data_IF_011988305840
#
_entry.id   IF_011988305840
#
_cell.length_a   1.000
_cell.length_b   1.000
_cell.length_c   1.000
_cell.angle_alpha   90.00
_cell.angle_beta   90.00
_cell.angle_gamma   90.00
#
_symmetry.space_group_name_H-M   'P 1'
#
loop_
_entity.id
_entity.type
_entity.pdbx_description
1 polymer ?
#
# COMPACT_ATOMS: atom_id res chain seq x y z
N UNK A 1 -13.55 -5.85 4.10
CA UNK A 1 -14.50 -6.76 4.06
C UNK A 1 -14.90 -7.76 5.01
N UNK A 2 -15.95 -8.29 5.46
CA UNK A 2 -16.23 -9.27 6.81
C UNK A 2 -16.88 -10.87 6.67
N UNK A 3 -15.80 -11.59 7.33
CA UNK A 3 -16.75 -13.29 7.36
C UNK A 3 -17.24 -13.37 8.44
N UNK A 4 -18.82 -14.15 7.88
CA UNK A 4 -19.58 -14.70 9.78
C UNK A 4 -19.69 -15.73 9.44
N UNK A 5 -18.83 -16.56 10.87
CA UNK A 5 -19.26 -17.75 11.09
C UNK A 5 -20.11 -18.31 12.16
N UNK A 6 -20.75 -19.44 12.22
CA UNK A 6 -20.97 -19.95 12.68
C UNK A 6 -20.66 -21.27 14.00
N UNK A 7 -20.63 -21.24 15.10
CA UNK A 7 -20.14 -22.22 15.49
C UNK A 7 -21.23 -23.18 16.35
N UNK A 8 -21.05 -24.24 16.89
CA UNK A 8 -21.98 -25.46 17.50
C UNK A 8 -23.05 -24.72 19.09
N UNK A 9 -22.00 -23.69 19.28
CA UNK A 9 -22.76 -22.76 20.36
C UNK A 9 -23.91 -21.14 19.82
N UNK A 10 -24.14 -21.48 18.74
CA UNK A 10 -24.67 -20.24 18.54
C UNK A 10 -24.38 -18.87 18.46
N UNK A 11 -22.84 -18.88 18.81
CA UNK A 11 -22.15 -17.61 18.86
C UNK A 11 -21.92 -17.23 17.63
N UNK A 12 -21.78 -16.27 16.95
CA UNK A 12 -21.53 -15.33 15.98
C UNK A 12 -20.36 -15.12 16.05
N UNK A 13 -19.36 -15.51 15.28
CA UNK A 13 -17.88 -14.74 14.94
C UNK A 13 -18.04 -13.70 13.54
N UNK A 14 -17.53 -12.84 13.69
CA UNK A 14 -17.54 -11.78 12.36
C UNK A 14 -15.90 -10.94 12.48
N UNK A 15 -15.00 -11.58 11.24
CA UNK A 15 -13.90 -10.75 11.38
C UNK A 15 -13.76 -9.92 9.76
N UNK A 16 -13.05 -8.84 10.42
CA UNK A 16 -12.86 -7.71 9.29
C UNK A 16 -11.55 -7.33 8.58
N UNK A 17 -11.65 -8.10 7.27
CA UNK A 17 -10.15 -7.68 6.82
C UNK A 17 -10.08 -6.07 5.80
N UNK A 18 -8.91 -5.14 6.95
CA UNK A 18 -8.65 -4.02 6.32
C UNK A 18 -7.86 -4.35 5.52
N UNK A 19 -6.97 -4.69 5.04
CA UNK A 19 -6.38 -5.22 3.68
C UNK A 19 -7.01 -4.92 2.26
N UNK A 20 -8.46 -5.86 2.16
CA UNK A 20 -8.97 -5.64 1.11
C UNK A 20 -9.97 -4.27 1.28
N UNK A 21 -10.43 -3.68 2.61
CA UNK A 21 -10.74 -2.48 2.30
C UNK A 21 -9.95 -1.10 1.65
N UNK A 22 -8.98 -1.23 2.20
CA UNK A 22 -7.73 -0.45 2.25
C UNK A 22 -7.54 -0.51 0.14
N UNK A 23 -7.46 -0.92 -0.02
CA UNK A 23 -7.08 -1.84 -1.46
C UNK A 23 -8.38 -1.12 -2.61
N UNK A 24 -9.67 -1.38 -1.96
CA UNK A 24 -10.65 -0.92 -2.81
C UNK A 24 -10.57 0.53 -2.93
N UNK A 25 -10.32 1.00 -1.88
CA UNK A 25 -10.81 2.44 -0.98
C UNK A 25 -9.54 2.91 -2.10
N UNK A 26 -8.12 2.93 -2.22
CA UNK A 26 -7.20 3.03 -3.07
C UNK A 26 -7.28 3.48 -3.91
N UNK A 27 -8.50 2.28 -4.85
CA UNK A 27 -8.77 2.38 -6.41
C UNK A 27 -9.52 3.20 -6.25
N UNK A 28 -10.54 3.56 -5.74
CA UNK A 28 -11.72 4.73 -5.74
C UNK A 28 -11.27 5.53 -5.70
N UNK A 29 -10.32 6.10 -4.90
CA UNK A 29 -9.38 7.06 -4.74
C UNK A 29 -8.97 7.69 -6.22
N UNK A 30 -8.11 7.18 -6.49
CA UNK A 30 -7.34 7.00 -7.68
C UNK A 30 -8.28 6.99 -8.85
N UNK A 31 -9.36 6.80 -9.23
CA UNK A 31 -10.84 6.77 -10.24
C UNK A 31 -10.83 8.23 -9.93
N UNK A 32 -11.12 8.60 -8.51
CA UNK A 32 -11.35 10.32 -8.38
C UNK A 32 -10.56 11.48 -8.69
N UNK A 33 -9.14 11.12 -8.48
CA UNK A 33 -8.03 11.63 -8.85
C UNK A 33 -8.16 11.63 -10.15
N UNK A 34 -8.15 10.62 -11.25
CA UNK A 34 -8.34 10.41 -12.74
C UNK A 34 -9.35 11.43 -13.41
N UNK A 35 -10.19 11.27 -12.75
CA UNK A 35 -11.37 11.86 -13.08
C UNK A 35 -11.45 13.30 -13.02
N UNK A 36 -10.52 14.11 -12.22
CA UNK A 36 -10.44 15.59 -11.67
C UNK A 36 -9.17 16.14 -12.61
N UNK A 37 -8.40 15.15 -13.18
CA UNK A 37 -6.98 15.32 -14.12
C UNK A 37 -7.49 15.28 -15.77
N UNK A 38 -8.79 14.54 -15.88
CA UNK A 38 -8.77 14.21 -17.03
C UNK A 38 -9.22 15.46 -17.75
N UNK A 39 -8.63 15.07 -19.20
CA UNK A 39 -8.68 16.38 -20.12
C UNK A 39 -7.92 17.58 -19.11
N UNK A 40 -7.51 18.23 -18.29
CA UNK A 40 -6.38 19.05 -17.89
C UNK A 40 -5.35 19.17 -17.74
N UNK A 41 -4.86 20.39 -17.73
CA UNK A 41 -3.42 20.61 -17.45
C UNK A 41 -3.01 21.57 -16.33
N UNK A 42 -1.86 21.92 -15.91
CA UNK A 42 -1.46 23.16 -14.79
C UNK A 42 -1.96 24.68 -15.68
N UNK A 43 -2.27 24.98 -16.99
CA UNK A 43 -2.57 25.85 -17.61
C UNK A 43 -4.12 26.11 -17.14
N UNK A 44 -5.30 24.91 -16.96
CA UNK A 44 -6.44 25.54 -16.52
C UNK A 44 -6.71 25.80 -15.35
N UNK A 45 -7.35 27.00 -14.79
CA UNK A 45 -8.56 27.44 -13.54
C UNK A 45 -9.05 26.29 -13.24
N UNK A 46 -8.16 25.65 -12.22
CA UNK A 46 -9.12 24.96 -11.29
C UNK A 46 -9.20 25.52 -10.23
N UNK A 47 -10.73 25.49 -9.48
CA UNK A 47 -10.74 26.18 -8.01
C UNK A 47 -10.13 25.40 -7.13
N UNK A 48 -9.56 25.85 -6.13
CA UNK A 48 -9.33 25.59 -4.71
C UNK A 48 -9.56 24.79 -4.30
N UNK A 49 -11.05 24.38 -4.12
CA UNK A 49 -11.65 23.39 -3.24
C UNK A 49 -11.73 21.89 -4.56
N UNK A 50 -11.61 21.94 -5.57
CA UNK A 50 -11.03 20.86 -6.61
C UNK A 50 -9.45 20.71 -6.34
N UNK A 51 -8.56 21.23 -6.35
CA UNK A 51 -7.47 21.23 -5.67
C UNK A 51 -7.14 20.52 -4.64
N UNK A 52 -8.02 20.84 -3.35
CA UNK A 52 -8.20 20.42 -2.01
C UNK A 52 -8.86 18.49 -2.25
N UNK A 53 -9.50 18.68 -2.73
CA UNK A 53 -9.92 17.38 -3.42
C UNK A 53 -9.26 16.29 -3.94
N UNK A 54 -8.68 17.13 -4.93
CA UNK A 54 -7.54 16.07 -5.58
C UNK A 54 -6.04 15.66 -4.90
N UNK A 55 -5.44 16.44 -4.08
CA UNK A 55 -4.59 16.13 -3.06
C UNK A 55 -5.31 15.53 -2.24
N UNK A 56 -6.63 15.10 -1.85
CA UNK A 56 -7.28 14.34 -0.81
C UNK A 56 -7.27 12.79 -1.46
N UNK A 57 -7.90 12.67 -2.90
CA UNK A 57 -7.70 11.29 -3.37
C UNK A 57 -6.62 10.80 -3.64
N UNK A 58 -5.50 11.83 -3.92
CA UNK A 58 -4.01 11.13 -4.38
C UNK A 58 -3.49 10.66 -3.29
N UNK A 59 -3.63 11.32 -1.99
CA UNK A 59 -3.00 11.35 -0.69
C UNK A 59 -3.49 10.22 -0.25
N UNK A 60 -4.93 9.52 -0.16
CA UNK A 60 -5.93 9.09 0.68
C UNK A 60 -5.20 7.64 -0.19
N UNK A 61 -5.58 7.67 -1.48
CA UNK A 61 -5.14 6.33 -2.22
C UNK A 61 -3.25 5.71 -2.31
N UNK A 62 -2.47 6.96 -2.15
CA UNK A 62 -0.91 6.53 -1.70
C UNK A 62 -1.09 5.94 -0.35
N UNK A 63 -1.93 6.44 0.75
CA UNK A 63 -1.76 5.85 2.14
C UNK A 63 -2.66 4.51 2.35
N UNK A 64 -3.78 4.28 1.69
CA UNK A 64 -4.40 3.36 1.67
C UNK A 64 -3.90 2.19 1.29
N UNK A 65 -2.95 2.21 -0.41
CA UNK A 65 -2.38 1.19 -0.87
C UNK A 65 -1.48 0.54 0.17
N UNK A 66 -0.84 1.60 0.80
CA UNK A 66 0.37 1.00 1.71
C UNK A 66 -0.03 0.66 2.78
N UNK A 67 -1.32 1.07 3.60
CA UNK A 67 -1.96 0.78 4.46
C UNK A 67 -2.92 -1.09 4.01
N UNK A 68 -2.76 -1.36 3.03
CA UNK A 68 -3.50 -2.70 2.35
C UNK A 68 -2.14 -3.59 2.81
N UNK A 69 -0.73 -3.72 2.68
CA UNK A 69 0.32 -3.94 2.48
C UNK A 69 0.69 -4.36 3.86
N UNK A 70 0.53 -2.82 5.22
CA UNK A 70 0.93 -3.27 6.40
C UNK A 70 -0.26 -4.49 6.84
N UNK A 71 -2.15 -3.97 6.39
CA UNK A 71 -2.69 -5.07 7.14
C UNK A 71 -2.74 -6.00 6.92
N UNK A 72 -2.53 -6.28 5.66
CA UNK A 72 -2.45 -8.00 5.30
C UNK A 72 -1.46 -9.06 6.01
N UNK A 73 -0.36 -8.37 6.18
CA UNK A 73 0.43 -9.15 6.95
C UNK A 73 -0.05 -9.36 8.36
N UNK A 74 -0.11 -8.30 8.75
CA UNK A 74 -1.03 -8.67 9.81
C UNK A 74 -2.42 -9.42 9.98
N UNK A 75 -2.97 -9.54 9.29
CA UNK A 75 -3.98 -10.24 8.60
C UNK A 75 -3.66 -11.75 8.72
N UNK A 76 -2.24 -12.14 8.33
CA UNK A 76 -2.08 -13.59 8.41
C UNK A 76 -1.66 -13.76 9.25
N UNK A 77 -0.68 -13.18 10.18
CA UNK A 77 -0.51 -13.50 11.59
C UNK A 77 -1.53 -13.99 12.62
N UNK A 78 -2.76 -12.96 12.52
CA UNK A 78 -4.30 -13.24 13.55
C UNK A 78 -5.13 -14.22 12.64
N UNK A 79 -4.84 -14.55 11.07
CA UNK A 79 -5.19 -15.82 10.66
C UNK A 79 -5.03 -17.01 11.06
N UNK A 80 -3.73 -17.38 11.26
CA UNK A 80 -2.77 -18.39 11.88
C UNK A 80 -3.31 -18.73 13.07
N UNK A 81 -3.25 -17.62 13.97
CA UNK A 81 -3.67 -17.56 15.30
C UNK A 81 -4.80 -17.76 15.78
N UNK A 82 -6.02 -17.31 15.25
CA UNK A 82 -7.69 -17.26 15.33
C UNK A 82 -8.19 -18.90 14.77
N UNK A 83 -7.62 -18.82 13.16
CA UNK A 83 -8.49 -19.82 12.45
C UNK A 83 -7.09 -21.42 12.78
N UNK A 84 -6.12 -21.49 12.58
CA UNK A 84 -5.29 -22.59 13.03
C UNK A 84 -5.43 -23.39 11.30
N UNK A 85 -6.15 -24.41 11.48
CA UNK A 85 -6.05 -25.46 10.27
C UNK A 85 -7.51 -25.04 9.24
N UNK A 86 -8.09 -23.85 9.66
CA UNK A 86 -9.39 -22.95 8.48
C UNK A 86 -9.04 -21.60 8.11
N UNK A 87 -7.54 -21.57 8.18
CA UNK A 87 -6.62 -19.94 7.37
C UNK A 87 -7.55 -19.80 6.50
N UNK A 88 -7.53 -18.09 6.05
CA UNK A 88 -7.88 -18.65 4.47
C UNK A 88 -7.03 -18.71 3.60
N UNK A 89 -5.66 -18.47 3.98
CA UNK A 89 -4.53 -18.81 3.20
C UNK A 89 -3.80 -19.88 2.97
N UNK A 90 -4.76 -21.40 3.32
CA UNK A 90 -4.19 -22.71 3.47
C UNK A 90 -2.72 -23.18 4.01
N UNK A 91 -2.28 -22.54 4.66
CA UNK A 91 -1.48 -22.63 5.77
C UNK A 91 -1.62 -24.25 6.56
N UNK A 92 -0.66 -24.76 6.34
CA UNK A 92 -0.95 -25.80 6.99
C UNK A 92 -0.68 -25.84 8.46
N UNK A 93 -1.49 -27.20 9.32
CA UNK A 93 -2.14 -26.19 11.02
C UNK A 93 -0.34 -26.63 11.57
N UNK A 94 0.21 -27.35 11.68
CA UNK A 94 1.84 -27.34 12.61
C UNK A 94 2.68 -25.69 12.00
N UNK A 95 2.35 -25.30 10.89
CA UNK A 95 2.79 -24.18 10.59
C UNK A 95 2.25 -22.93 11.16
N UNK A 96 1.08 -22.79 11.29
CA UNK A 96 -0.17 -22.07 11.26
C UNK A 96 0.07 -21.57 13.34
N UNK A 97 0.28 -23.14 14.08
CA UNK A 97 0.91 -22.80 14.91
C UNK A 97 2.55 -22.30 15.60
N UNK A 98 3.15 -22.77 14.53
CA UNK A 98 4.34 -22.16 14.39
C UNK A 98 4.77 -20.70 14.47
N UNK A 99 3.79 -19.96 13.43
CA UNK A 99 3.39 -18.64 13.50
C UNK A 99 2.80 -17.78 14.35
N UNK A 100 1.40 -18.90 15.40
CA UNK A 100 1.24 -18.11 16.47
C UNK A 100 1.76 -17.98 17.47
N UNK A 101 2.97 -19.03 17.29
CA UNK A 101 3.47 -18.74 18.84
C UNK A 101 4.53 -17.73 18.51
N UNK A 102 5.29 -17.27 17.45
CA UNK A 102 6.34 -16.54 17.27
C UNK A 102 5.77 -15.27 17.31
N UNK A 103 4.03 -14.45 16.94
CA UNK A 103 3.86 -13.28 17.08
C UNK A 103 3.62 -13.49 18.38
N UNK A 104 2.69 -14.25 19.06
CA UNK A 104 2.67 -14.31 20.33
C UNK A 104 3.82 -13.89 21.34
N UNK A 105 4.97 -14.68 21.57
CA UNK A 105 6.03 -15.01 22.35
C UNK A 105 7.07 -14.01 21.83
N UNK A 106 7.09 -13.84 20.68
CA UNK A 106 8.33 -12.28 20.89
C UNK A 106 7.48 -11.08 20.19
N UNK A 107 7.19 -10.16 21.36
CA UNK A 107 7.30 -8.60 21.59
C UNK A 107 7.92 -7.87 20.57
N UNK A 108 8.72 -8.26 19.97
CA UNK A 108 9.56 -7.25 19.15
C UNK A 108 9.03 -7.34 17.42
N UNK A 109 8.18 -8.59 17.38
CA UNK A 109 7.69 -9.24 15.60
C UNK A 109 6.67 -8.17 15.94
N UNK A 110 5.91 -7.40 16.09
CA UNK A 110 4.97 -6.36 16.07
C UNK A 110 5.29 -4.90 15.68
N UNK A 111 6.60 -4.75 16.12
CA UNK A 111 7.25 -3.77 16.28
C UNK A 111 8.05 -3.38 15.23
N UNK A 112 8.56 -4.68 13.89
CA UNK A 112 9.30 -4.91 13.03
C UNK A 112 8.62 -4.35 11.84
N UNK A 113 9.49 -3.91 10.80
CA UNK A 113 9.34 -3.14 9.36
C UNK A 113 8.32 -4.26 9.04
N UNK A 114 7.20 -3.56 8.06
CA UNK A 114 6.17 -4.06 7.44
C UNK A 114 7.05 -5.39 6.15
N UNK A 115 8.04 -5.26 5.36
CA UNK A 115 8.23 -6.41 4.88
C UNK A 115 9.71 -7.09 5.74
N UNK A 116 10.26 -6.92 6.65
CA UNK A 116 10.56 -7.57 7.36
C UNK A 116 9.85 -8.78 7.97
N UNK A 117 8.50 -8.39 8.68
CA UNK A 117 7.39 -9.30 8.64
C UNK A 117 6.64 -10.09 7.70
N UNK A 118 7.05 -9.89 6.47
CA UNK A 118 6.43 -10.92 5.69
C UNK A 118 7.61 -11.68 5.46
N UNK A 119 8.96 -11.37 5.35
CA UNK A 119 10.47 -12.00 5.37
C UNK A 119 9.90 -13.23 6.59
N UNK A 120 9.60 -12.96 8.06
CA UNK A 120 9.62 -14.00 8.92
C UNK A 120 8.73 -14.90 8.50
N UNK A 121 7.20 -14.59 8.29
CA UNK A 121 6.54 -15.62 7.69
C UNK A 121 6.62 -16.35 6.64
N UNK A 122 7.53 -16.36 5.76
CA UNK A 122 7.75 -16.73 4.75
C UNK A 122 9.11 -18.04 5.29
N UNK A 123 9.84 -17.60 6.27
CA UNK A 123 10.76 -17.83 6.49
C UNK A 123 10.37 -18.86 7.82
N UNK A 124 9.37 -19.04 8.55
CA UNK A 124 8.59 -20.12 9.38
C UNK A 124 7.91 -20.86 8.47
N UNK A 125 7.33 -20.81 7.00
CA UNK A 125 7.13 -21.52 6.80
C UNK A 125 7.97 -22.42 5.40
N UNK A 126 9.17 -22.17 5.84
CA UNK A 126 10.44 -22.81 5.21
C UNK A 126 10.14 -22.59 3.44
N UNK A 127 9.82 -21.23 3.78
CA UNK A 127 9.58 -20.53 1.86
C UNK A 127 10.71 -19.72 1.67
N UNK A 128 10.89 -20.15 0.09
CA UNK A 128 11.70 -18.84 -0.32
C UNK A 128 11.89 -17.10 0.42
N UNK A 129 12.96 -16.74 0.49
CA UNK A 129 12.88 -15.20 0.91
C UNK A 129 12.03 -14.16 -0.06
N UNK A 130 11.67 -12.98 0.37
CA UNK A 130 11.34 -12.16 -0.47
C UNK A 130 12.50 -11.83 -1.50
N UNK A 131 12.55 -11.33 -2.77
CA UNK A 131 13.86 -11.34 -3.52
C UNK A 131 13.67 -9.75 -3.53
N UNK A 132 14.58 -9.07 -3.00
CA UNK A 132 14.77 -8.09 -2.52
C UNK A 132 15.91 -7.09 -3.69
N UNK A 133 16.23 -8.27 -4.86
CA UNK A 133 16.44 -7.62 -5.67
C UNK A 133 15.28 -7.12 -6.79
N UNK A 134 14.83 -8.03 -6.72
CA UNK A 134 12.93 -7.66 -8.02
C UNK A 134 12.38 -6.58 -7.53
N UNK A 135 11.96 -6.26 -8.64
CA UNK A 135 11.10 -5.30 -9.07
C UNK A 135 10.00 -4.73 -7.52
N UNK A 136 9.35 -6.23 -7.76
CA UNK A 136 7.90 -5.95 -6.90
C UNK A 136 8.26 -5.65 -5.34
N UNK A 137 9.60 -6.41 -4.81
CA UNK A 137 9.80 -5.49 -3.45
C UNK A 137 10.36 -4.07 -3.68
N UNK A 138 11.71 -3.84 -4.52
CA UNK A 138 11.44 -2.60 -4.89
C UNK A 138 10.58 -1.16 -4.55
N UNK A 139 9.48 -1.64 -5.71
CA UNK A 139 8.26 -0.81 -5.83
C UNK A 139 7.27 -0.66 -4.54
N UNK A 140 7.05 -2.00 -3.50
CA UNK A 140 6.44 -1.72 -2.23
C UNK A 140 7.11 -0.94 -1.21
N UNK A 141 8.70 -1.22 -1.58
CA UNK A 141 9.99 -0.49 -0.41
C UNK A 141 9.41 0.94 -0.77
N UNK A 142 9.42 1.48 -2.47
CA UNK A 142 9.22 2.80 -2.71
C UNK A 142 8.02 3.41 -2.23
N UNK A 143 6.75 2.59 -2.36
CA UNK A 143 5.50 3.05 -1.84
C UNK A 143 5.58 2.73 -0.13
N UNK A 144 5.96 2.31 0.47
CA UNK A 144 5.95 2.48 1.67
C UNK A 144 7.28 3.75 2.27
N UNK A 145 7.85 4.24 1.22
CA UNK A 145 8.76 4.96 1.89
C UNK A 145 7.97 6.58 1.76
N UNK A 146 7.58 6.52 0.29
CA UNK A 146 6.81 7.23 0.08
C UNK A 146 5.33 7.85 0.95
N UNK A 147 4.75 6.77 1.30
CA UNK A 147 3.87 6.72 1.89
C UNK A 147 4.34 7.77 3.41
N UNK A 148 5.88 7.31 3.90
CA UNK A 148 6.01 7.90 5.32
C UNK A 148 6.76 9.57 4.88
N UNK A 149 7.17 9.56 3.53
CA UNK A 149 7.41 10.92 3.36
C UNK A 149 6.28 11.67 3.28
N UNK A 150 4.86 11.40 3.35
CA UNK A 150 4.03 12.16 3.21
C UNK A 150 3.43 12.59 4.63
N UNK A 151 3.57 11.14 5.41
CA UNK A 151 2.96 11.27 7.20
C UNK A 151 4.20 12.36 8.14
N UNK A 152 5.05 11.87 7.16
CA UNK A 152 6.41 12.90 8.42
C UNK A 152 6.85 13.88 7.94
N UNK A 153 5.68 14.42 6.51
CA UNK A 153 6.83 15.65 6.20
C UNK A 153 7.30 16.77 6.65
N UNK A 154 8.51 17.45 6.32
CA UNK A 154 9.11 18.58 7.35
C UNK A 154 8.82 19.41 6.60
N UNK A 155 8.09 20.85 6.97
CA UNK A 155 7.69 21.74 6.29
C UNK A 155 9.57 22.37 5.96
N UNK A 156 9.53 22.76 4.74
CA UNK A 156 10.59 23.18 3.96
C UNK A 156 10.33 25.00 3.92
N UNK A 157 11.15 25.65 3.92
CA UNK A 157 10.79 27.20 3.58
C UNK A 157 11.74 27.05 2.48
N UNK A 158 11.67 27.52 1.02
CA UNK A 158 11.64 27.85 0.24
C UNK A 158 12.07 29.75 -0.15
N UNK A 159 13.12 30.49 -0.20
CA UNK A 159 13.41 31.27 -0.49
C UNK A 159 13.11 31.60 -2.03
N UNK A 160 12.27 32.35 -2.28
CA UNK A 160 11.66 33.10 -3.87
C UNK A 160 12.88 33.58 -3.95
N UNK A 161 13.13 33.23 -5.79
CA UNK A 161 14.32 33.84 -6.22
C UNK A 161 15.10 33.03 -6.35
N UNK A 162 15.50 32.67 -4.91
CA UNK A 162 16.90 31.62 -5.22
C UNK A 162 16.45 30.01 -5.64
N UNK A 163 17.66 29.37 -6.74
CA UNK A 163 17.72 27.92 -6.24
C UNK A 163 17.56 27.73 -5.43
N UNK A 164 16.56 26.61 -5.22
CA UNK A 164 16.23 25.70 -3.88
C UNK A 164 18.15 25.33 -3.00
N UNK A 165 18.30 25.79 -2.61
CA UNK A 165 20.00 25.81 -1.58
C UNK A 165 20.27 24.02 -1.67
N UNK A 166 19.31 22.86 -2.17
CA UNK A 166 19.60 21.55 -2.25
C UNK A 166 18.61 21.15 -3.37
N UNK A 167 18.85 21.08 -4.61
CA UNK A 167 18.12 20.35 -5.69
C UNK A 167 18.81 19.83 -6.71
N UNK A 168 19.79 19.17 -5.97
CA UNK A 168 20.00 17.72 -6.06
C UNK A 168 19.06 16.90 -6.17
N UNK A 169 17.75 16.10 -6.84
CA UNK A 169 16.90 15.54 -6.39
C UNK A 169 17.26 14.61 -6.18
N UNK A 170 17.32 14.34 -4.33
CA UNK A 170 17.54 13.07 -3.37
C UNK A 170 17.56 12.24 -4.18
N UNK A 171 18.27 10.94 -4.33
CA UNK A 171 17.80 9.69 -4.50
C UNK A 171 16.32 8.98 -4.01
N UNK A 172 15.61 9.66 -3.56
CA UNK A 172 14.14 9.15 -3.37
C UNK A 172 13.59 10.24 -4.66
N UNK A 173 13.68 11.09 -4.97
CA UNK A 173 13.36 11.92 -5.97
C UNK A 173 13.01 11.03 -7.59
N UNK A 174 14.44 10.63 -7.74
CA UNK A 174 14.79 9.93 -8.50
C UNK A 174 14.47 8.60 -8.90
N UNK A 175 13.76 7.87 -7.68
CA UNK A 175 13.69 6.61 -7.24
C UNK A 175 11.79 6.91 -8.03
N UNK A 176 11.75 7.98 -7.38
CA UNK A 176 9.87 8.19 -7.87
C UNK A 176 9.73 8.16 -9.13
N UNK A 177 10.48 9.12 -9.77
CA UNK A 177 10.55 9.69 -11.43
C UNK A 177 10.63 8.30 -12.38
N UNK A 178 11.04 7.48 -11.52
CA UNK A 178 11.51 5.48 -12.70
C UNK A 178 9.52 4.94 -12.34
N UNK A 179 8.91 5.20 -11.83
CA UNK A 179 7.61 4.62 -11.56
C UNK A 179 6.36 4.93 -12.23
N UNK A 180 6.22 6.37 -12.29
CA UNK A 180 5.31 6.75 -12.92
C UNK A 180 5.41 8.64 -13.03
N UNK A 181 4.54 8.93 -14.18
CA UNK A 181 4.13 10.41 -14.60
C UNK A 181 3.97 10.83 -13.36
N UNK A 182 4.53 12.54 -13.97
CA UNK A 182 4.26 14.17 -13.32
C UNK A 182 2.28 14.44 -12.88
N UNK A 183 2.11 14.85 -11.83
CA UNK A 183 1.22 15.31 -11.44
C UNK A 183 0.75 16.72 -12.97
N UNK A 184 -0.32 16.33 -13.97
CA UNK A 184 -0.74 17.33 -14.99
C UNK A 184 -1.14 18.88 -14.25
N UNK A 185 -1.96 18.11 -13.30
CA UNK A 185 -1.86 19.79 -12.87
C UNK A 185 -1.06 20.96 -12.24
N UNK A 186 0.28 20.52 -11.47
CA UNK A 186 1.57 21.13 -12.08
C UNK A 186 2.11 21.65 -12.62
N UNK A 187 2.72 22.66 -12.86
CA UNK A 187 3.57 22.91 -13.06
C UNK A 187 5.36 22.65 -13.43
N UNK A 188 6.40 23.15 -14.24
CA UNK A 188 7.65 22.80 -14.07
C UNK A 188 8.46 23.35 -13.19
N UNK A 189 7.83 24.55 -12.84
CA UNK A 189 7.64 25.41 -11.47
C UNK A 189 8.33 24.70 -10.21
N UNK A 190 7.42 23.92 -10.07
CA UNK A 190 6.84 23.41 -8.84
C UNK A 190 8.23 22.67 -7.69
N UNK A 191 8.21 22.84 -7.33
CA UNK A 191 8.89 21.38 -6.07
C UNK A 191 8.29 20.07 -7.22
N UNK A 192 9.22 19.06 -6.98
CA UNK A 192 9.31 17.92 -7.21
C UNK A 192 8.56 16.72 -6.07
N UNK A 193 8.63 16.99 -4.84
CA UNK A 193 7.79 16.58 -4.11
C UNK A 193 7.19 17.58 -3.32
N UNK A 194 5.95 17.85 -2.61
CA UNK A 194 4.85 16.90 -2.77
C UNK A 194 4.38 17.26 -4.39
N UNK A 195 4.32 18.21 -4.41
CA UNK A 195 3.60 18.66 -6.36
C UNK A 195 3.43 18.03 -7.35
N UNK A 196 4.64 17.83 -7.79
CA UNK A 196 4.65 17.21 -8.61
C UNK A 196 4.09 15.35 -8.82
N UNK A 197 4.68 14.79 -7.68
CA UNK A 197 4.22 13.78 -7.14
C UNK A 197 2.61 13.66 -7.22
N UNK A 198 2.22 14.63 -6.52
CA UNK A 198 0.53 14.40 -6.12
C UNK A 198 -0.28 14.20 -6.97
N UNK A 199 -0.30 13.37 -8.03
CA UNK A 199 -1.09 12.87 -9.55
C UNK A 199 -2.01 11.41 -9.10
N UNK A 200 -2.54 11.38 -10.64
CA UNK A 200 -2.94 9.98 -10.46
C UNK A 200 -2.57 8.86 -10.73
N UNK A 201 -1.17 9.43 -11.70
CA UNK A 201 0.25 8.32 -11.69
C UNK A 201 0.63 8.08 -10.89
N UNK A 202 1.12 8.96 -9.54
CA UNK A 202 1.32 7.93 -8.05
C UNK A 202 0.29 7.34 -7.54
N UNK A 203 -1.31 7.83 -7.60
CA UNK A 203 -2.31 7.21 -7.21
C UNK A 203 -2.58 5.63 -7.90
N UNK A 204 -2.28 5.44 -8.86
CA UNK A 204 -2.78 4.08 -9.91
C UNK A 204 -1.29 3.33 -9.71
N UNK A 205 -0.19 3.67 -9.54
CA UNK A 205 1.28 3.34 -9.22
C UNK A 205 0.99 2.50 -8.17
N UNK A 206 0.43 3.15 -6.90
CA UNK A 206 0.38 2.69 -5.70
C UNK A 206 -0.49 1.69 -5.52
N UNK A 207 -1.61 1.79 -5.92
CA UNK A 207 -2.58 0.26 -6.33
C UNK A 207 -2.07 -0.81 -6.69
N UNK A 208 -1.17 -0.63 -8.37
CA UNK A 208 -0.82 -1.46 -9.35
C UNK A 208 0.32 -2.21 -7.91
N UNK A 209 1.26 -1.13 -7.63
CA UNK A 209 2.22 -2.06 -6.57
C UNK A 209 2.28 -3.07 -5.32
N UNK A 210 0.43 -2.60 -4.89
CA UNK A 210 -0.05 -3.02 -3.71
C UNK A 210 -0.48 -4.45 -3.58
N UNK A 211 -1.14 -4.38 -5.21
CA UNK A 211 -1.30 -5.84 -5.42
C UNK A 211 -0.88 -6.15 -6.24
N UNK A 212 0.61 -6.06 -6.86
CA UNK A 212 1.13 -7.00 -7.55
C UNK A 212 1.99 -7.46 -6.37
N UNK A 213 2.78 -7.13 -5.05
CA UNK A 213 3.42 -7.05 -4.25
C UNK A 213 2.49 -8.56 -3.45
N UNK A 214 1.53 -8.34 -2.90
CA UNK A 214 0.53 -9.22 -2.41
C UNK A 214 0.13 -10.55 -3.09
N UNK A 215 -0.26 -10.09 -4.43
CA UNK A 215 -0.58 -11.09 -5.55
C UNK A 215 0.77 -11.79 -5.47
N UNK A 216 1.95 -11.43 -5.91
CA UNK A 216 3.12 -12.21 -5.86
C UNK A 216 3.50 -12.59 -4.43
N UNK A 217 3.18 -12.44 -3.20
CA UNK A 217 3.15 -12.74 -1.79
C UNK A 217 1.93 -14.29 -1.63
N UNK A 218 1.11 -14.35 -2.21
CA UNK A 218 -0.01 -15.39 -1.90
C UNK A 218 0.44 -16.02 -2.84
N UNK A 219 0.89 -15.98 -4.19
CA UNK A 219 1.64 -16.46 -5.22
C UNK A 219 3.28 -17.99 -4.33
N UNK A 220 3.38 -17.00 -3.50
CA UNK A 220 4.75 -17.58 -2.62
C UNK A 220 4.14 -19.02 -1.66
N UNK A 221 2.89 -18.70 -1.34
CA UNK A 221 2.32 -19.28 -0.05
C UNK A 221 1.84 -20.02 -1.05
N UNK A 222 1.64 -20.44 -2.16
CA UNK A 222 0.53 -21.11 -2.84
C UNK A 222 -0.88 -20.85 -2.22
N UNK A 223 -1.83 -20.09 -2.23
CA UNK A 223 -2.79 -19.21 -2.21
C UNK A 223 -3.59 -18.52 -2.74
N UNK A 224 -5.04 -18.25 -2.46
CA UNK A 224 -5.64 -17.64 -3.67
C UNK A 224 -5.68 -16.33 -2.21
N UNK A 225 -5.49 -15.14 -3.41
CA UNK A 225 -5.48 -13.81 -2.65
C UNK A 225 -7.24 -13.73 -1.78
N UNK A 226 -7.23 -13.23 -0.89
CA UNK A 226 -8.53 -13.78 0.08
C UNK A 226 -9.16 -12.30 -1.50
N UNK A 227 -8.89 -11.14 -1.35
CA UNK A 227 -9.47 -10.13 -2.12
C UNK A 227 -9.79 -10.98 -3.94
N UNK A 228 -9.35 -11.69 -4.50
CA UNK A 228 -9.71 -12.63 -5.68
C UNK A 228 -10.82 -12.14 -6.32
N UNK A 229 -11.50 -12.17 -5.68
CA UNK A 229 -13.33 -12.17 -5.70
C UNK A 229 -13.53 -10.09 -6.16
N UNK A 230 -12.83 -9.78 -5.57
CA UNK A 230 -12.84 -8.02 -5.96
C UNK A 230 -12.09 -7.23 -7.01
N UNK A 231 -11.44 -8.34 -7.42
CA UNK A 231 -9.88 -7.70 -8.44
C UNK A 231 -10.40 -6.93 -9.37
N UNK A 232 -11.95 -6.46 -10.06
CA UNK A 232 -12.60 -5.80 -10.53
C UNK A 232 -12.26 -4.54 -10.33
N UNK A 233 -12.25 -4.41 -8.99
CA UNK A 233 -13.01 -3.16 -8.09
C UNK A 233 -11.30 -2.54 -8.41
N UNK A 234 -10.21 -2.97 -8.33
CA UNK A 234 -8.81 -2.57 -8.09
C UNK A 234 -8.73 -1.52 -9.75
N UNK A 235 -9.75 -1.57 -10.62
CA UNK A 235 -9.49 -0.60 -11.60
C UNK A 235 -9.04 0.88 -11.25
N UNK A 236 -8.40 1.74 -11.75
CA UNK A 236 -7.67 3.10 -11.40
C UNK A 236 -8.79 4.11 -12.32
N UNK A 237 -9.17 3.67 -13.61
CA UNK A 237 -9.58 4.24 -14.65
C UNK A 237 -11.48 3.64 -15.22
#
# INVERSE_FOLDING_TARGET
MSTIAFNESMQITMRTYLSMNYLTSAALLARKAHALEAGRTFKDNIPSVERDEHFAFVAGAITMSAAAVEAFVNELFAECRDQGAKNQLGIAPDKAVLITRVWIDVPKVERESVLEKYDLALRLLDLPALDRKGEPYKAVDTLLALRNSLMHYKLVTQDVGKPPAEQTPGNFEKKLQAYFADNPLTGPGNPYFPDRVMGHGAAEWSVSTAVTFLDGYCHLLSATPPYEHLRSTFATQ
#
